data_IF_657150554470
#
_entry.id   IF_657150554470
#
_cell.length_a   1.000
_cell.length_b   1.000
_cell.length_c   1.000
_cell.angle_alpha   90.00
_cell.angle_beta   90.00
_cell.angle_gamma   90.00
#
_symmetry.space_group_name_H-M   'P 1'
#
loop_
_entity.id
_entity.type
_entity.pdbx_description
1 polymer ?
#
# COMPACT_ATOMS: atom_id res chain seq x y z
N UNK A 1 -5.51 12.11 -27.01
CA UNK A 1 -5.49 12.28 -25.54
C UNK A 1 -4.60 11.42 -25.01
N UNK A 2 -3.26 10.93 -24.37
CA UNK A 2 -3.13 9.88 -23.91
C UNK A 2 -3.13 10.12 -22.17
N UNK A 3 -4.41 9.53 -21.31
CA UNK A 3 -4.52 9.56 -20.36
C UNK A 3 -2.92 9.84 -19.41
N UNK A 4 -2.90 11.17 -18.41
CA UNK A 4 -1.92 11.61 -17.37
C UNK A 4 -1.45 9.89 -16.92
N UNK A 5 -0.69 9.69 -17.14
CA UNK A 5 -0.01 8.61 -16.56
C UNK A 5 -0.15 8.92 -15.13
N UNK A 6 -0.20 9.18 -13.80
CA UNK A 6 -0.07 9.03 -12.85
C UNK A 6 1.11 9.10 -12.20
N UNK A 7 1.55 10.46 -11.33
CA UNK A 7 3.10 10.59 -11.32
C UNK A 7 3.01 9.59 -10.24
N UNK A 8 3.46 7.96 -10.63
CA UNK A 8 4.15 7.37 -9.47
C UNK A 8 5.72 8.09 -8.44
N UNK A 9 5.30 8.14 -7.62
CA UNK A 9 6.09 8.49 -6.29
C UNK A 9 7.24 7.49 -5.81
N UNK A 10 8.14 7.15 -5.92
CA UNK A 10 9.30 6.49 -5.31
C UNK A 10 9.62 6.33 -3.83
N UNK A 11 8.99 5.81 -2.92
CA UNK A 11 9.05 5.48 -1.28
C UNK A 11 9.97 4.44 -1.11
N UNK A 12 10.80 4.68 -0.37
CA UNK A 12 11.67 3.44 0.61
C UNK A 12 11.70 3.35 2.05
N UNK A 13 11.13 2.43 2.89
CA UNK A 13 11.15 2.55 3.85
C UNK A 13 11.76 1.48 4.16
N UNK A 14 11.95 1.54 5.84
CA UNK A 14 13.00 0.56 6.31
C UNK A 14 11.65 -0.14 7.96
N UNK A 15 11.92 -1.15 7.90
CA UNK A 15 11.34 -2.50 8.69
C UNK A 15 12.03 -2.66 9.27
N UNK A 16 11.51 -4.16 9.83
CA UNK A 16 11.93 -5.31 11.14
C UNK A 16 11.91 -5.96 9.39
N UNK A 17 12.91 -6.91 9.26
CA UNK A 17 12.26 -8.26 8.61
C UNK A 17 11.81 -9.53 8.55
N UNK A 18 11.45 -10.01 9.98
CA UNK A 18 10.53 -10.52 10.03
C UNK A 18 8.71 -10.32 9.75
N UNK A 19 8.79 -8.83 10.01
CA UNK A 19 7.43 -8.05 9.85
C UNK A 19 7.51 -8.11 7.92
N UNK A 20 9.03 -7.31 7.19
CA UNK A 20 8.60 -7.92 6.05
C UNK A 20 8.16 -9.32 5.56
N UNK A 21 8.68 -10.20 5.98
CA UNK A 21 8.67 -12.10 5.71
C UNK A 21 7.05 -12.04 5.90
N UNK A 22 6.11 -11.79 6.68
CA UNK A 22 5.29 -11.86 7.14
C UNK A 22 4.14 -11.40 6.55
N UNK A 23 4.38 -10.01 6.00
CA UNK A 23 3.77 -9.39 4.72
C UNK A 23 3.63 -10.03 3.54
N UNK A 24 4.86 -9.82 3.06
CA UNK A 24 5.36 -11.17 1.95
C UNK A 24 4.21 -11.92 2.05
N UNK A 25 4.14 -13.17 2.48
CA UNK A 25 3.17 -14.18 2.44
C UNK A 25 1.54 -13.95 2.57
N UNK A 26 1.23 -12.55 2.90
CA UNK A 26 -0.31 -11.94 3.25
C UNK A 26 -0.14 -11.73 2.07
N UNK A 27 0.36 -10.80 0.92
CA UNK A 27 -0.02 -10.84 0.02
C UNK A 27 0.32 -11.28 -1.28
N UNK A 28 1.08 -12.88 -1.10
CA UNK A 28 0.84 -13.85 -2.29
C UNK A 28 -0.58 -14.50 -1.71
N UNK A 29 -0.75 -14.31 -0.60
CA UNK A 29 -2.51 -14.79 -0.32
C UNK A 29 -3.37 -13.93 -0.64
N UNK A 30 -3.31 -12.41 -0.76
CA UNK A 30 -3.97 -11.61 -1.78
C UNK A 30 -3.76 -11.54 -3.54
N UNK A 31 -3.16 -12.43 -3.76
CA UNK A 31 -2.59 -12.25 -4.87
C UNK A 31 -1.89 -11.11 -5.31
N UNK A 32 -1.50 -10.12 -4.53
CA UNK A 32 -1.07 -8.69 -4.85
C UNK A 32 0.16 -8.71 -4.33
N UNK A 33 1.05 -7.68 -5.59
CA UNK A 33 2.23 -7.15 -5.27
C UNK A 33 2.38 -6.52 -3.92
N UNK A 34 3.87 -6.40 -3.02
CA UNK A 34 4.18 -5.62 -1.60
C UNK A 34 3.38 -4.27 -2.39
N UNK A 35 3.77 -3.42 -3.03
CA UNK A 35 3.79 -2.19 -3.08
C UNK A 35 2.25 -1.77 -3.52
N UNK A 36 1.48 -2.94 -4.02
CA UNK A 36 -0.44 -2.75 -4.64
C UNK A 36 -0.71 -2.85 -3.04
N UNK A 37 -0.20 -3.25 -2.79
CA UNK A 37 -1.09 -3.71 -1.03
C UNK A 37 -0.60 -2.41 -0.11
N UNK A 38 0.37 -2.25 -0.25
CA UNK A 38 0.84 -0.94 0.40
C UNK A 38 -0.10 0.09 0.31
N UNK A 39 -0.17 0.52 -0.84
CA UNK A 39 -1.31 1.30 -1.60
C UNK A 39 -2.65 1.00 -0.93
N UNK A 40 -2.86 0.06 -1.48
CA UNK A 40 -4.28 -0.26 -1.08
C UNK A 40 -4.67 0.19 0.56
N UNK A 41 -3.83 -0.56 1.40
CA UNK A 41 -3.56 -0.04 3.33
C UNK A 41 -3.89 1.38 3.32
N UNK A 42 -2.76 2.31 2.89
CA UNK A 42 -3.05 3.48 2.79
C UNK A 42 -3.98 4.23 2.08
N UNK A 43 -4.74 3.68 1.20
CA UNK A 43 -6.08 4.28 0.78
C UNK A 43 -7.08 3.71 1.64
N UNK A 44 -7.36 2.83 2.35
CA UNK A 44 -8.29 2.46 3.14
C UNK A 44 -7.75 3.48 4.74
N UNK A 45 -6.58 3.28 5.26
CA UNK A 45 -6.49 4.22 6.48
C UNK A 45 -6.71 5.56 6.43
N UNK A 46 -6.58 6.31 5.10
CA UNK A 46 -6.96 7.47 4.73
C UNK A 46 -8.62 7.74 4.54
N UNK A 47 -9.14 6.37 4.00
CA UNK A 47 -10.54 6.75 4.24
C UNK A 47 -11.53 7.15 5.17
N UNK A 48 -10.73 5.84 6.36
CA UNK A 48 -11.42 5.75 7.70
C UNK A 48 -11.43 7.39 8.53
N UNK A 49 -9.54 7.29 8.23
CA UNK A 49 -9.79 8.87 9.43
C UNK A 49 -10.41 9.95 8.23
N UNK A 50 -10.37 10.25 7.54
CA UNK A 50 -11.53 11.22 7.06
C UNK A 50 -13.00 10.69 7.85
N UNK A 51 -13.73 9.65 7.54
CA UNK A 51 -15.03 9.79 8.74
C UNK A 51 -14.62 9.63 9.80
N UNK A 52 -13.68 9.06 10.67
CA UNK A 52 -13.53 9.88 11.92
C UNK A 52 -13.76 11.56 12.55
N UNK A 53 -13.51 12.02 11.76
CA UNK A 53 -13.53 13.27 11.40
C UNK A 53 -14.15 14.35 11.75
N UNK A 54 -15.85 13.93 10.61
CA UNK A 54 -16.44 14.24 10.52
C UNK A 54 -17.89 13.78 11.72
#
# INVERSE_FOLDING_TARGET
>A
MTPDKEKLARTSITVPEQLLAEFKRYCDLQRRSVSAQITLLMEEALKQSQKDSE
#
